data_IF_205236235540
#
_entry.id   IF_205236235540
#
_cell.length_a   1.000
_cell.length_b   1.000
_cell.length_c   1.000
_cell.angle_alpha   90.00
_cell.angle_beta   90.00
_cell.angle_gamma   90.00
#
_symmetry.space_group_name_H-M   'P 1'
#
loop_
_entity.id
_entity.type
_entity.pdbx_description
1 polymer ?
#
# COMPACT_ATOMS: atom_id res chain seq x y z
N UNK A 1 -2.11 -18.27 10.28
CA UNK A 1 -2.53 -16.97 9.88
C UNK A 1 -3.78 -17.21 8.59
N UNK A 2 -4.89 -16.38 9.10
CA UNK A 2 -5.76 -16.39 7.99
C UNK A 2 -5.29 -15.25 7.21
N UNK A 3 -5.29 -15.28 6.12
CA UNK A 3 -5.29 -13.84 4.92
C UNK A 3 -6.72 -13.58 4.84
N UNK A 4 -7.26 -12.65 5.30
CA UNK A 4 -8.60 -12.11 4.46
C UNK A 4 -8.34 -12.03 2.87
N UNK A 5 -9.36 -12.51 2.43
CA UNK A 5 -9.67 -12.25 0.71
C UNK A 5 -10.03 -10.94 0.81
N UNK A 6 -9.03 -10.38 -0.27
CA UNK A 6 -9.74 -8.80 -0.81
C UNK A 6 -11.30 -8.04 -0.09
N UNK A 7 -11.74 -8.54 -0.73
CA UNK A 7 -13.23 -8.73 -0.87
C UNK A 7 -14.06 -8.74 0.69
N UNK A 8 -13.66 -9.68 1.45
CA UNK A 8 -13.80 -9.82 2.70
C UNK A 8 -13.69 -8.85 3.82
N UNK A 9 -12.30 -8.77 3.88
CA UNK A 9 -11.34 -7.41 4.29
C UNK A 9 -12.22 -5.86 3.97
N UNK A 10 -12.52 -5.65 2.81
CA UNK A 10 -13.13 -4.86 2.00
C UNK A 10 -14.76 -4.73 2.66
N UNK A 11 -15.26 -5.78 2.49
CA UNK A 11 -16.84 -5.50 3.00
C UNK A 11 -17.06 -6.11 4.63
N UNK A 12 -15.77 -6.03 5.48
CA UNK A 12 -15.96 -5.98 6.98
C UNK A 12 -15.74 -4.25 7.61
N UNK A 13 -14.82 -4.19 6.80
CA UNK A 13 -14.07 -1.89 6.94
C UNK A 13 -14.61 -1.10 5.93
N UNK A 14 -15.84 -1.28 5.77
CA UNK A 14 -16.32 -0.41 4.52
C UNK A 14 -18.11 -0.87 4.30
N UNK A 15 -18.70 0.43 5.14
CA UNK A 15 -20.11 -0.19 5.05
C UNK A 15 -21.04 0.22 3.67
N UNK A 16 -19.83 0.94 2.99
CA UNK A 16 -20.05 1.09 1.80
C UNK A 16 -19.73 0.62 0.68
N UNK A 17 -19.24 -0.60 0.73
CA UNK A 17 -18.50 -1.45 -0.08
C UNK A 17 -18.70 -1.37 -1.66
N UNK A 18 -20.19 -1.26 -2.15
CA UNK A 18 -20.76 -1.07 -3.42
C UNK A 18 -20.60 0.38 -4.17
N UNK A 19 -20.26 1.01 -3.32
CA UNK A 19 -19.82 2.37 -3.75
C UNK A 19 -18.75 2.60 -4.06
N UNK A 20 -17.34 2.10 -3.81
CA UNK A 20 -16.20 1.82 -3.71
C UNK A 20 -16.06 0.94 -5.08
N UNK A 21 -16.76 -0.15 -5.14
CA UNK A 21 -16.09 -0.68 -6.87
C UNK A 21 -15.97 0.08 -7.82
N UNK A 22 -15.77 1.24 -8.03
CA UNK A 22 -15.50 2.26 -9.10
C UNK A 22 -13.89 3.27 -8.58
N UNK A 23 -14.56 3.16 -7.01
CA UNK A 23 -13.57 4.19 -6.87
C UNK A 23 -12.11 3.83 -6.76
N UNK A 24 -10.73 4.66 -6.75
CA UNK A 24 -9.27 4.03 -6.33
C UNK A 24 -9.31 2.80 -5.03
N UNK A 25 -9.04 1.51 -5.77
CA UNK A 25 -9.10 0.17 -5.03
C UNK A 25 -7.86 0.25 -3.80
N UNK A 26 -7.02 0.74 -4.26
CA UNK A 26 -5.61 0.36 -3.68
C UNK A 26 -5.69 1.13 -2.46
N UNK A 27 -6.13 2.85 -2.69
CA UNK A 27 -6.26 3.45 -1.57
C UNK A 27 -7.53 2.94 -0.18
N UNK A 28 -8.53 2.38 -0.73
CA UNK A 28 -9.44 2.20 0.33
C UNK A 28 -8.98 0.97 0.71
N UNK A 29 -8.58 -0.02 0.37
CA UNK A 29 -7.76 -1.47 0.68
C UNK A 29 -6.69 -0.75 1.91
N UNK A 30 -5.89 -0.12 1.45
CA UNK A 30 -4.42 0.31 2.48
C UNK A 30 -5.29 0.92 3.56
N UNK A 31 -6.16 1.74 3.61
CA UNK A 31 -6.54 2.74 5.01
C UNK A 31 -7.54 1.03 5.22
N UNK A 32 -7.83 0.40 4.99
CA UNK A 32 -8.55 -0.67 5.83
C UNK A 32 -7.34 -1.61 6.21
N UNK A 33 -6.21 -1.66 5.98
CA UNK A 33 -5.17 -2.84 6.64
C UNK A 33 -4.72 -1.67 7.72
N UNK A 34 -4.96 -0.52 7.50
CA UNK A 34 -4.17 0.75 8.77
C UNK A 34 -4.72 0.32 9.80
N UNK A 35 -6.01 0.65 9.41
CA UNK A 35 -7.23 0.72 10.28
C UNK A 35 -7.15 -0.83 11.00
N UNK A 36 -7.04 -1.78 10.60
CA UNK A 36 -7.45 -2.81 11.62
C UNK A 36 -5.62 -3.52 11.86
N UNK A 37 -4.95 -3.81 11.71
CA UNK A 37 -3.22 -3.82 11.53
C UNK A 37 -2.46 -2.86 12.14
N UNK A 38 -2.39 -1.65 12.27
CA UNK A 38 -1.97 -0.67 12.80
C UNK A 38 -0.38 -1.05 12.70
N UNK A 39 -0.10 -0.68 13.44
CA UNK A 39 1.77 -0.83 13.47
C UNK A 39 2.42 -2.45 12.57
N UNK A 40 1.39 -3.37 13.02
CA UNK A 40 1.70 -4.70 12.07
C UNK A 40 1.66 -4.73 10.18
N UNK A 41 1.14 -3.48 9.26
CA UNK A 41 0.90 -3.39 8.25
C UNK A 41 2.09 -2.94 7.54
N UNK A 42 2.07 -3.25 6.56
CA UNK A 42 3.32 -3.47 5.77
C UNK A 42 2.60 -3.10 4.11
N UNK A 43 2.78 -1.45 3.43
CA UNK A 43 2.35 -1.19 2.59
C UNK A 43 3.47 -1.45 1.64
N UNK A 44 3.09 -1.66 0.00
CA UNK A 44 4.16 -2.00 -0.72
C UNK A 44 3.40 -1.04 -2.01
N UNK A 45 4.04 -0.36 -2.28
CA UNK A 45 3.56 0.02 -3.91
C UNK A 45 4.40 -0.45 -5.15
N UNK A 46 3.71 -1.31 -6.28
CA UNK A 46 5.02 -1.27 -7.05
C UNK A 46 4.24 -0.23 -8.41
N UNK A 47 5.07 -0.95 -9.51
CA UNK A 47 4.55 -0.19 -11.07
C UNK A 47 3.42 -0.08 -11.15
N UNK A 48 3.42 1.36 -11.56
CA UNK A 48 1.53 1.71 -11.98
C UNK A 48 1.81 3.03 -12.68
N UNK A 49 0.21 3.54 -12.94
CA UNK A 49 0.00 4.60 -13.86
C UNK A 49 -0.57 5.74 -12.36
N UNK A 50 -0.72 6.75 -12.69
CA UNK A 50 -1.38 7.61 -11.36
C UNK A 50 -0.90 7.77 -9.79
N UNK A 51 -1.79 8.19 -8.75
CA UNK A 51 -1.18 8.19 -7.74
C UNK A 51 -1.93 7.18 -6.80
N UNK A 52 -3.06 6.37 -7.35
CA UNK A 52 -4.02 5.74 -6.17
C UNK A 52 -2.66 5.13 -5.63
N UNK A 53 -2.72 4.45 -4.27
CA UNK A 53 -2.15 4.26 -3.66
C UNK A 53 -1.41 5.35 -2.44
N UNK A 54 -1.59 6.37 -2.67
CA UNK A 54 -0.68 7.62 -1.93
C UNK A 54 -1.44 8.01 -0.52
N UNK A 55 -3.35 7.68 -0.86
CA UNK A 55 -3.77 7.91 0.40
C UNK A 55 -3.68 7.04 1.51
N UNK A 56 -3.69 5.63 0.79
CA UNK A 56 -3.20 4.73 1.33
C UNK A 56 -2.44 4.54 2.23
N UNK A 57 -1.38 4.84 1.63
CA UNK A 57 0.07 4.26 2.25
C UNK A 57 0.69 5.89 3.14
N UNK A 58 -0.06 6.91 2.92
CA UNK A 58 -0.19 7.96 4.31
C UNK A 58 -0.93 7.13 5.20
N UNK A 59 -1.92 6.55 4.61
CA UNK A 59 -2.47 5.66 6.41
C UNK A 59 -1.73 5.31 6.68
N UNK A 60 -1.00 3.73 6.57
CA UNK A 60 -0.23 2.73 6.48
C UNK A 60 0.88 3.57 7.94
N UNK A 61 1.55 4.85 7.11
CA UNK A 61 2.53 5.45 8.00
C UNK A 61 1.86 5.72 9.14
N UNK A 62 0.66 6.67 9.40
CA UNK A 62 0.40 7.45 10.31
C UNK A 62 -0.35 6.19 11.57
N UNK A 63 -0.40 5.04 11.05
CA UNK A 63 -0.97 3.84 11.99
C UNK A 63 0.14 3.00 12.61
N UNK A 64 1.77 4.10 11.89
CA UNK A 64 3.40 3.09 12.66
C UNK A 64 3.57 1.73 11.80
N UNK A 65 2.69 1.67 10.40
CA UNK A 65 3.41 0.61 9.81
C UNK A 65 3.68 1.13 8.63
N UNK A 66 4.85 0.17 8.09
CA UNK A 66 6.08 0.84 7.09
C UNK A 66 5.46 0.62 6.14
N UNK A 67 6.30 0.99 4.55
CA UNK A 67 5.97 1.07 3.91
C UNK A 67 7.37 1.30 2.68
N UNK A 68 6.99 0.61 1.91
CA UNK A 68 8.12 0.32 0.17
C UNK A 68 7.63 0.50 -0.81
N UNK A 69 8.31 1.05 -1.60
CA UNK A 69 7.99 2.12 -2.67
C UNK A 69 9.33 1.21 -3.91
N UNK A 70 8.41 0.78 -4.73
CA UNK A 70 9.62 0.55 -5.98
C UNK A 70 10.39 1.51 -6.44
N UNK A 71 11.75 1.26 -7.14
CA UNK A 71 12.46 2.18 -7.48
C UNK A 71 11.84 2.96 -9.01
N UNK A 72 12.68 3.67 -9.54
CA UNK A 72 12.35 4.12 -10.70
C UNK A 72 12.96 3.17 -11.48
N UNK A 73 13.96 2.91 -11.66
CA UNK A 73 14.85 2.20 -12.57
C UNK A 73 14.37 0.64 -12.62
N UNK A 74 13.42 -0.04 -11.55
CA UNK A 74 12.99 -0.88 -12.16
C UNK A 74 11.61 -1.35 -12.38
N UNK A 75 10.90 -0.25 -12.58
CA UNK A 75 9.65 0.46 -12.39
C UNK A 75 9.49 0.59 -14.54
N UNK A 76 8.29 -0.26 -14.48
CA UNK A 76 7.50 0.01 -16.08
C UNK A 76 7.17 1.24 -16.19
N UNK A 77 6.08 2.08 -15.22
CA UNK A 77 5.66 2.81 -15.02
C UNK A 77 5.84 3.60 -13.74
N UNK A 78 6.98 4.62 -13.66
CA UNK A 78 6.79 5.26 -12.70
C UNK A 78 5.87 6.60 -12.06
N UNK A 79 4.39 5.73 -12.08
CA UNK A 79 3.49 6.72 -11.21
C UNK A 79 3.26 6.90 -10.27
N UNK A 80 2.58 5.46 -9.72
CA UNK A 80 2.17 5.16 -8.24
C UNK A 80 3.68 5.34 -7.34
N UNK A 81 4.68 4.96 -7.52
CA UNK A 81 5.71 4.65 -6.66
C UNK A 81 6.36 6.34 -6.39
N UNK A 82 6.55 6.88 -7.97
CA UNK A 82 6.68 8.39 -7.60
C UNK A 82 6.16 9.03 -6.57
N UNK A 83 4.52 9.27 -6.71
CA UNK A 83 3.62 10.07 -5.99
C UNK A 83 4.02 9.69 -4.32
N UNK A 84 4.55 8.24 -4.17
CA UNK A 84 4.68 8.08 -2.37
C UNK A 84 5.61 8.39 -2.12
N UNK A 85 6.72 8.31 -2.92
CA UNK A 85 8.13 8.51 -2.67
C UNK A 85 8.12 9.96 -2.31
N UNK A 86 7.46 10.95 -3.40
CA UNK A 86 7.52 12.39 -3.67
C UNK A 86 7.10 13.22 -2.37
N UNK A 87 6.00 11.99 -1.79
CA UNK A 87 5.29 12.49 -0.69
C UNK A 87 5.69 12.23 0.84
N UNK A 88 6.87 11.61 0.63
CA UNK A 88 7.78 11.31 1.90
C UNK A 88 7.10 10.43 2.38
N UNK A 89 6.48 9.01 2.13
CA UNK A 89 5.94 8.21 2.36
C UNK A 89 5.82 7.04 2.31
N UNK A 90 7.47 7.07 1.90
CA UNK A 90 8.54 5.40 1.66
C UNK A 90 9.30 5.45 2.49
N UNK A 91 9.03 4.23 3.57
CA UNK A 91 10.08 4.38 4.68
C UNK A 91 11.75 3.78 3.60
N UNK A 92 11.13 2.58 2.97
CA UNK A 92 12.49 2.49 1.65
C UNK A 92 11.93 2.13 0.09
N UNK A 93 13.08 2.39 -0.63
CA UNK A 93 12.74 2.60 -1.79
C UNK A 93 13.63 1.61 -2.20
N UNK A 94 13.25 0.31 -3.05
CA UNK A 94 14.12 -0.50 -3.24
C UNK A 94 13.73 -1.12 -4.77
N UNK A 95 14.72 -1.89 -5.67
CA UNK A 95 14.43 -2.69 -6.60
C UNK A 95 13.60 -3.70 -6.93
N UNK A 96 12.79 -3.73 -7.67
CA UNK A 96 11.86 -5.12 -7.50
C UNK A 96 12.23 -6.25 -7.05
N UNK A 97 13.64 -6.91 -7.39
CA UNK A 97 14.38 -8.44 -6.94
C UNK A 97 14.82 -7.79 -5.45
N UNK A 98 14.68 -7.06 -4.80
CA UNK A 98 14.71 -7.28 -3.19
C UNK A 98 13.81 -6.82 -2.26
N UNK A 99 12.78 -6.23 -3.28
CA UNK A 99 11.24 -5.91 -2.03
C UNK A 99 10.96 -7.19 -1.27
N UNK A 100 11.18 -8.37 -1.55
CA UNK A 100 11.06 -9.40 -0.74
C UNK A 100 11.79 -10.00 0.36
N UNK A 101 13.30 -9.29 -0.08
CA UNK A 101 14.33 -9.02 1.31
C UNK A 101 13.97 -8.33 2.09
N UNK A 102 13.54 -7.17 1.90
CA UNK A 102 13.10 -5.93 2.80
C UNK A 102 11.89 -6.90 3.95
N UNK A 103 11.06 -6.84 2.71
CA UNK A 103 9.55 -7.68 3.59
C UNK A 103 9.98 -8.13 4.59
N UNK A 104 11.22 -9.29 4.98
CA UNK A 104 11.68 -10.27 5.21
C UNK A 104 12.30 -9.60 6.83
N UNK A 105 13.14 -8.59 6.40
CA UNK A 105 13.70 -7.46 7.49
C UNK A 105 13.15 -6.37 8.06
N UNK A 106 11.77 -6.72 7.54
CA UNK A 106 10.84 -5.86 8.59
C UNK A 106 9.77 -6.16 9.66
N UNK A 107 9.67 -7.92 9.27
CA UNK A 107 8.67 -8.41 10.16
C UNK A 107 9.66 -9.89 11.14
#
# INVERSE_FOLDING_TARGET
>A
STLFPYTTLFRSLSPNYEKHLHAPAADIMLQSVAALYGERGIGIILTGMGHDGLEGMKAIKASNGRTIAQDEKTCIVYGMPKAVVEAGCADKVVPLPHIVGEVLNMV
#
